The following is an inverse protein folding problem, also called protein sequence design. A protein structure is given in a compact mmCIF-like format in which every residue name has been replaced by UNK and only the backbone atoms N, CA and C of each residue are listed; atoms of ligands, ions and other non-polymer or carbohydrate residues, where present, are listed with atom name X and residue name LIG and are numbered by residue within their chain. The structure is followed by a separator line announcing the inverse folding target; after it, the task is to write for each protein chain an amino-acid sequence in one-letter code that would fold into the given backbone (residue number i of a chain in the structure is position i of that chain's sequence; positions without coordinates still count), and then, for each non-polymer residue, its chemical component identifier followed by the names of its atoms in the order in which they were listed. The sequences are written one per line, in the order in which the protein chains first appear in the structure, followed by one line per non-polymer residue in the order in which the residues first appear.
data_IF_338718185760
#
_entry.id   IF_338718185760
#
_cell.length_a   1.000
_cell.length_b   1.000
_cell.length_c   1.000
_cell.angle_alpha   90.00
_cell.angle_beta   90.00
_cell.angle_gamma   90.00
#
_symmetry.space_group_name_H-M   'P 1'
#
loop_
_entity.id
_entity.type
_entity.pdbx_description
1 polymer ?
#
# COMPACT_ATOMS: atom_id res chain seq x y z
N UNK A 1 25.70 -1.59 -18.70
CA UNK A 1 24.30 -2.47 -18.03
C UNK A 1 24.57 -1.38 -16.84
N UNK A 2 24.19 -0.61 -16.65
CA UNK A 2 24.48 -0.21 -14.91
C UNK A 2 23.18 -1.01 -14.01
N UNK A 3 24.71 -1.18 -12.85
CA UNK A 3 24.52 -2.04 -11.84
C UNK A 3 23.16 -1.51 -10.98
N UNK A 4 22.03 -2.06 -11.33
CA UNK A 4 20.99 -1.97 -10.32
C UNK A 4 21.52 -2.11 -9.14
N UNK A 5 21.22 -1.41 -8.35
CA UNK A 5 21.41 -1.44 -6.69
C UNK A 5 19.91 -1.39 -6.08
N UNK A 6 19.88 -2.51 -5.20
CA UNK A 6 18.85 -2.67 -4.62
C UNK A 6 18.10 -1.24 -4.00
N UNK A 7 18.60 -0.44 -3.12
CA UNK A 7 18.40 0.79 -2.61
C UNK A 7 17.82 1.40 -4.05
N UNK A 8 18.32 2.05 -5.20
CA UNK A 8 17.75 2.41 -6.10
C UNK A 8 16.57 2.07 -6.75
N UNK A 9 16.24 0.56 -6.99
CA UNK A 9 15.11 -0.07 -6.67
C UNK A 9 14.33 0.16 -5.70
N UNK A 10 14.23 0.41 -4.42
CA UNK A 10 13.49 0.65 -4.02
C UNK A 10 12.81 2.15 -3.74
N UNK A 11 13.78 3.29 -4.25
CA UNK A 11 13.43 4.30 -4.31
C UNK A 11 12.72 4.50 -5.35
N UNK A 12 13.04 4.40 -6.47
CA UNK A 12 12.21 3.83 -7.86
C UNK A 12 10.60 3.18 -7.29
N UNK A 13 10.44 2.63 -6.59
CA UNK A 13 9.60 2.18 -6.02
C UNK A 13 8.40 3.35 -4.95
N UNK A 14 8.65 3.95 -4.70
CA UNK A 14 8.70 4.88 -3.20
C UNK A 14 8.39 5.76 -4.10
N UNK A 15 9.08 6.14 -4.73
CA UNK A 15 8.53 7.34 -6.00
C UNK A 15 7.39 6.87 -6.74
N UNK A 16 7.17 6.38 -7.40
CA UNK A 16 6.01 5.86 -7.71
C UNK A 16 4.46 5.83 -6.78
N UNK A 17 5.05 5.08 -5.60
CA UNK A 17 3.36 5.15 -4.83
C UNK A 17 3.43 6.07 -4.17
N UNK A 18 4.21 7.33 -4.12
CA UNK A 18 4.41 8.92 -3.57
C UNK A 18 3.32 9.54 -4.70
N UNK A 19 3.48 9.26 -6.02
CA UNK A 19 3.29 10.09 -7.11
C UNK A 19 1.48 10.20 -6.73
N UNK A 20 1.34 9.09 -6.33
CA UNK A 20 -0.31 8.57 -6.34
C UNK A 20 -0.72 8.55 -4.91
N UNK A 21 -0.09 8.55 -3.76
CA UNK A 21 -0.77 8.40 -2.31
C UNK A 21 -0.52 9.82 -1.77
N UNK A 22 0.32 10.54 -2.42
CA UNK A 22 1.04 12.19 -1.94
C UNK A 22 2.41 11.79 -1.12
N UNK A 23 3.30 13.21 -1.29
CA UNK A 23 4.69 13.03 -0.90
C UNK A 23 4.78 12.74 0.89
N UNK A 24 3.83 12.89 1.20
CA UNK A 24 3.71 12.52 2.81
C UNK A 24 3.65 10.89 2.81
N UNK A 25 3.39 9.81 2.02
CA UNK A 25 3.48 9.12 1.98
C UNK A 25 4.71 8.14 2.76
N UNK A 26 3.90 7.42 3.91
CA UNK A 26 5.14 6.64 5.24
C UNK A 26 5.74 5.83 4.19
N UNK A 27 7.04 5.97 3.92
CA UNK A 27 7.49 4.57 3.67
C UNK A 27 9.32 5.38 4.01
N UNK A 28 9.23 3.98 4.63
CA UNK A 28 10.83 3.92 5.19
C UNK A 28 11.76 3.24 4.49
N UNK A 29 12.96 2.80 4.10
CA UNK A 29 13.67 2.14 3.09
C UNK A 29 15.15 1.40 4.04
N UNK A 30 15.49 0.15 4.18
CA UNK A 30 16.55 0.17 5.08
C UNK A 30 17.45 -0.93 4.47
N UNK A 31 18.52 -0.50 4.33
CA UNK A 31 19.91 -1.07 3.41
C UNK A 31 20.26 -2.39 4.63
N UNK A 32 19.89 -3.72 4.18
CA UNK A 32 20.95 -4.64 4.13
C UNK A 32 22.27 -4.70 3.35
N UNK A 33 22.89 -6.06 3.89
CA UNK A 33 24.38 -6.51 2.85
C UNK A 33 23.87 -7.12 2.00
N UNK A 34 22.79 -7.65 1.69
CA UNK A 34 22.46 -8.52 0.69
C UNK A 34 21.04 -7.93 -0.43
N UNK A 35 20.45 -6.88 0.74
CA UNK A 35 19.17 -6.64 -0.23
C UNK A 35 18.60 -5.23 0.60
N UNK A 36 17.93 -4.67 0.00
CA UNK A 36 17.24 -3.70 0.34
C UNK A 36 15.66 -3.66 1.10
N UNK A 37 15.10 -3.45 2.13
CA UNK A 37 13.61 -3.91 2.59
C UNK A 37 13.10 -2.15 2.46
N UNK A 38 11.52 -2.37 1.78
CA UNK A 38 10.89 -1.58 2.26
C UNK A 38 9.72 -1.59 3.23
N UNK A 39 9.58 -0.98 4.19
CA UNK A 39 8.31 -0.74 5.43
C UNK A 39 7.12 0.33 4.37
N UNK A 40 6.31 0.17 4.41
CA UNK A 40 5.22 0.62 4.19
C UNK A 40 4.31 0.53 6.20
N UNK A 41 4.33 2.09 6.13
CA UNK A 41 3.56 2.82 7.29
C UNK A 41 3.98 1.91 8.97
N UNK A 42 5.70 1.27 8.82
CA UNK A 42 6.01 0.90 9.80
C UNK A 42 6.34 -0.49 10.06
N UNK A 43 5.59 -1.35 8.73
CA UNK A 43 5.40 -2.80 8.47
C UNK A 43 6.49 -3.36 7.07
N UNK A 44 6.81 -4.00 7.31
CA UNK A 44 8.14 -4.77 6.14
C UNK A 44 6.85 -4.74 5.36
N UNK A 45 7.02 -4.87 3.85
CA UNK A 45 5.85 -5.37 2.97
C UNK A 45 7.05 -5.66 1.91
N UNK A 46 7.97 -5.55 1.41
CA UNK A 46 8.33 -5.26 0.58
C UNK A 46 10.32 -6.02 0.86
N UNK A 47 11.33 -6.92 -0.23
CA UNK A 47 12.23 -6.54 -0.38
C UNK A 47 13.06 -6.63 -1.44
N UNK A 48 14.39 -5.97 -1.70
CA UNK A 48 14.48 -5.87 -3.11
C UNK A 48 15.99 -6.48 -3.09
N UNK A 49 16.55 -7.39 -4.23
CA UNK A 49 17.90 -7.72 -4.06
C UNK A 49 18.23 -7.85 -5.22
N UNK A 50 19.37 -7.20 -5.68
CA UNK A 50 19.86 -7.28 -7.19
C UNK A 50 20.88 -8.12 -7.34
N UNK A 51 21.93 -8.38 -8.32
CA UNK A 51 22.92 -9.63 -8.09
C UNK A 51 22.70 -10.53 -9.40
N UNK A 52 23.02 -12.13 -9.29
CA UNK A 52 22.90 -12.87 -10.25
C UNK A 52 21.66 -12.34 -10.33
N UNK A 53 20.55 -12.95 -9.60
CA UNK A 53 19.56 -12.55 -10.24
C UNK A 53 18.49 -11.37 -9.39
N UNK A 54 17.83 -10.70 -10.08
CA UNK A 54 17.21 -9.36 -9.75
C UNK A 54 15.45 -10.09 -9.43
N UNK A 55 15.06 -9.70 -8.13
CA UNK A 55 13.63 -9.93 -7.77
C UNK A 55 13.24 -8.66 -6.45
N UNK A 56 12.01 -8.74 -6.44
CA UNK A 56 11.12 -8.23 -5.29
C UNK A 56 10.87 -9.08 -4.18
N UNK A 57 11.30 -9.63 -3.30
CA UNK A 57 10.25 -10.17 -2.18
C UNK A 57 9.23 -9.58 -1.66
N UNK A 58 7.96 -10.36 -1.72
CA UNK A 58 6.64 -9.64 -1.35
C UNK A 58 6.60 -11.18 -0.28
N UNK A 59 5.49 -10.26 0.94
CA UNK A 59 5.72 -10.85 1.96
C UNK A 59 4.23 -11.53 2.05
N UNK A 60 4.43 -12.90 2.21
CA UNK A 60 3.71 -13.84 1.84
C UNK A 60 1.98 -13.40 2.94
N UNK A 61 2.07 -12.52 3.66
CA UNK A 61 1.12 -12.09 4.10
C UNK A 61 0.11 -11.78 3.66
N UNK A 62 0.45 -10.64 1.96
CA UNK A 62 -0.48 -10.52 1.27
C UNK A 62 -0.53 -11.01 0.27
N UNK A 63 -0.44 -12.27 0.06
CA UNK A 63 -0.68 -13.37 -1.25
C UNK A 63 -2.20 -12.97 -2.05
N UNK A 64 -3.37 -12.87 -1.18
CA UNK A 64 -4.60 -12.43 -1.25
C UNK A 64 -4.26 -11.58 -2.84
N UNK A 65 -3.47 -10.65 -3.08
CA UNK A 65 -3.15 -9.20 -3.37
C UNK A 65 -2.82 -9.48 -5.15
N UNK A 66 -2.06 -11.13 -5.23
CA UNK A 66 -1.39 -11.47 -6.53
C UNK A 66 -2.00 -12.91 -6.57
N UNK A 67 -2.51 -13.53 -5.74
CA UNK A 67 -3.09 -14.96 -5.72
C UNK A 67 -3.68 -15.42 -6.91
N UNK A 68 -4.85 -14.38 -7.43
CA UNK A 68 -5.53 -14.60 -8.29
C UNK A 68 -4.87 -13.53 -10.16
N UNK A 69 -4.01 -13.01 -9.96
CA UNK A 69 -3.27 -12.21 -11.03
C UNK A 69 -2.35 -12.87 -11.80
N UNK A 70 -2.57 -13.44 -12.89
CA UNK A 70 -1.90 -14.36 -13.77
C UNK A 70 -1.22 -13.68 -14.83
N UNK A 71 -0.64 -12.11 -14.58
CA UNK A 71 -0.16 -11.45 -15.14
C UNK A 71 1.03 -11.71 -13.76
N UNK A 72 1.73 -11.87 -12.70
CA UNK A 72 2.16 -11.89 -11.28
C UNK A 72 3.03 -12.83 -11.48
N UNK A 73 3.90 -13.13 -12.21
CA UNK A 73 4.93 -14.73 -11.75
C UNK A 73 5.50 -14.74 -10.64
N UNK A 74 4.96 -15.44 -9.90
CA UNK A 74 5.90 -15.76 -8.02
C UNK A 74 6.56 -16.93 -7.99
N UNK A 75 7.28 -16.87 -7.79
CA UNK A 75 7.96 -17.92 -7.19
C UNK A 75 8.46 -17.98 -5.63
N UNK A 76 8.27 -19.18 -5.16
CA UNK A 76 8.74 -19.78 -3.51
C UNK A 76 9.56 -20.65 -3.48
N UNK A 77 10.53 -20.19 -2.60
CA UNK A 77 11.42 -21.06 -1.83
C UNK A 77 11.04 -21.96 -0.75
N UNK A 78 11.60 -23.19 -0.62
CA UNK A 78 11.25 -23.92 0.81
C UNK A 78 12.64 -23.71 1.81
N UNK A 79 13.44 -22.38 1.48
CA UNK A 79 14.45 -22.11 2.40
C UNK A 79 13.95 -20.73 2.84
N UNK A 80 12.55 -20.22 2.50
CA UNK A 80 12.36 -18.52 2.89
C UNK A 80 10.68 -18.79 2.23
N UNK A 81 10.03 -19.48 3.38
CA UNK A 81 8.78 -19.39 3.36
C UNK A 81 7.82 -18.05 3.39
N UNK A 82 8.38 -17.52 4.32
CA UNK A 82 8.11 -15.82 4.01
C UNK A 82 7.52 -14.85 3.17
N UNK A 83 8.40 -15.45 2.10
CA UNK A 83 8.60 -14.13 0.58
C UNK A 83 8.37 -15.46 -0.35
N UNK A 84 7.48 -14.78 -1.38
CA UNK A 84 7.18 -14.62 -2.63
C UNK A 84 8.39 -14.53 -3.57
N UNK A 85 9.07 -14.68 -4.53
CA UNK A 85 9.44 -13.71 -5.48
C UNK A 85 8.84 -13.22 -6.70
N UNK A 86 9.29 -12.16 -7.15
CA UNK A 86 9.33 -11.37 -8.52
C UNK A 86 9.69 -11.37 -9.33
N UNK A 87 10.79 -12.03 -10.17
CA UNK A 87 11.71 -11.72 -11.17
C UNK A 87 11.38 -10.08 -11.58
N UNK A 88 12.68 -9.55 -11.93
CA UNK A 88 12.90 -8.22 -12.70
C UNK A 88 14.08 -7.67 -13.47
N UNK A 89 14.22 -7.35 -14.87
CA UNK A 89 15.38 -7.21 -15.48
C UNK A 89 15.74 -5.52 -15.65
N UNK A 90 14.46 -4.74 -15.35
CA UNK A 90 14.77 -3.22 -16.11
C UNK A 90 14.09 -2.14 -14.64
N UNK A 91 14.34 -1.31 -14.65
CA UNK A 91 12.67 -0.47 -13.79
C UNK A 91 11.97 -0.02 -15.20
N UNK A 92 12.00 -0.39 -16.29
CA UNK A 92 10.41 -0.68 -17.23
C UNK A 92 9.27 -1.62 -16.55
N UNK A 93 10.24 -2.90 -16.39
CA UNK A 93 9.21 -4.05 -16.27
C UNK A 93 8.52 -3.36 -14.42
N UNK A 94 9.38 -3.24 -13.72
CA UNK A 94 8.78 -2.81 -12.43
C UNK A 94 7.12 -1.85 -12.68
N UNK A 95 7.69 -1.01 -13.47
CA UNK A 95 6.26 -0.08 -13.89
C UNK A 95 4.89 -1.32 -14.16
N UNK A 96 5.31 -2.25 -14.39
CA UNK A 96 3.85 -3.09 -14.99
C UNK A 96 3.88 -3.88 -13.29
N UNK A 97 4.16 -4.40 -12.58
CA UNK A 97 4.15 -4.19 -10.92
C UNK A 97 3.11 -3.01 -10.05
N UNK A 98 3.32 -1.37 -10.95
CA UNK A 98 3.06 -1.09 -10.50
C UNK A 98 1.68 -0.52 -9.25
N UNK A 99 0.54 -1.38 -10.31
CA UNK A 99 -0.63 -1.67 -9.23
C UNK A 99 -0.25 -2.44 -8.42
N UNK A 100 0.33 -3.19 -8.19
CA UNK A 100 0.59 -3.90 -6.92
C UNK A 100 1.04 -3.44 -5.61
N UNK A 101 2.10 -2.24 -6.23
CA UNK A 101 2.69 -1.83 -5.26
C UNK A 101 2.10 -0.80 -4.75
N UNK A 102 0.87 -0.13 -4.90
CA UNK A 102 -0.18 0.49 -4.52
C UNK A 102 -1.19 -0.18 -3.74
N UNK A 103 -1.13 -1.41 -4.27
CA UNK A 103 -2.42 -2.36 -3.37
C UNK A 103 -1.86 -3.17 -2.17
N UNK A 104 -0.49 -3.29 -2.42
CA UNK A 104 0.31 -3.51 -1.34
C UNK A 104 0.22 -2.69 0.06
N UNK A 105 0.63 -0.92 -0.47
CA UNK A 105 0.81 -0.16 0.76
C UNK A 105 -0.84 0.08 1.13
N UNK A 106 -2.04 0.48 0.10
CA UNK A 106 -3.20 -0.08 1.11
C UNK A 106 -3.55 -0.46 1.72
N UNK A 107 -3.23 -2.39 1.22
CA UNK A 107 -3.11 -2.98 2.85
C UNK A 107 -2.33 -3.14 3.86
N UNK A 108 -0.93 -2.43 3.31
CA UNK A 108 -0.52 -1.75 4.91
C UNK A 108 -1.13 -1.05 5.71
N UNK A 109 -1.57 -0.17 5.41
CA UNK A 109 -2.57 0.90 5.50
C UNK A 109 -3.65 0.62 6.41
N UNK A 110 -4.28 -0.48 5.86
CA UNK A 110 -5.93 -1.50 6.39
C UNK A 110 -5.27 -2.25 7.95
N UNK A 111 -4.14 -2.59 7.96
CA UNK A 111 -3.34 -3.47 9.00
C UNK A 111 -2.68 -2.31 10.61
N UNK A 112 -2.88 -1.08 9.66
CA UNK A 112 -2.91 0.14 11.01
C UNK A 112 -3.42 -0.07 12.23
N UNK A 113 -2.70 -0.73 13.55
CA UNK A 113 -3.64 -0.57 14.78
C UNK A 113 -3.79 1.12 14.98
N UNK A 114 -4.64 1.46 14.73
CA UNK A 114 -4.91 2.65 15.20
C UNK A 114 -6.54 2.49 16.35
N UNK A 115 -6.60 4.18 16.87
CA UNK A 115 -7.66 3.84 17.99
C UNK A 115 -8.89 4.30 17.02
N UNK A 116 -10.58 3.25 17.57
CA UNK A 116 -10.86 3.99 16.10
C UNK A 116 -12.25 4.69 17.21
N UNK A 117 -13.02 5.52 16.46
CA UNK A 117 -13.59 6.65 16.72
C UNK A 117 -15.04 6.74 15.90
N UNK A 118 -16.14 7.31 16.53
CA UNK A 118 -16.94 7.83 15.63
C UNK A 118 -17.05 8.55 14.35
N UNK A 119 -16.68 9.48 14.72
CA UNK A 119 -16.38 10.64 13.60
C UNK A 119 -15.39 11.63 13.86
N UNK A 120 -14.58 12.19 13.01
CA UNK A 120 -13.94 13.51 13.19
C UNK A 120 -14.02 14.60 12.82
N UNK A 121 -14.25 15.99 13.16
CA UNK A 121 -14.38 17.16 12.53
C UNK A 121 -14.79 17.24 11.77
N UNK A 122 -14.57 16.52 10.68
CA UNK A 122 -14.79 17.07 9.04
C UNK A 122 -16.38 16.51 8.45
N UNK A 123 -16.90 15.60 9.45
CA UNK A 123 -17.83 14.80 8.97
C UNK A 123 -18.67 15.32 8.78
N UNK A 124 -18.91 16.69 8.46
CA UNK A 124 -20.21 17.82 7.58
C UNK A 124 -19.83 17.32 6.42
N UNK A 125 -18.24 17.96 6.24
CA UNK A 125 -17.65 18.36 4.57
C UNK A 125 -17.49 16.48 4.25
N UNK A 126 -17.15 15.77 4.88
CA UNK A 126 -17.34 14.66 4.49
C UNK A 126 -18.61 13.68 3.50
N UNK A 127 -19.66 14.29 4.46
CA UNK A 127 -21.09 14.28 3.80
C UNK A 127 -21.13 14.71 2.69
N UNK A 128 -20.78 16.64 2.90
CA UNK A 128 -21.19 16.73 1.33
C UNK A 128 -20.66 16.58 0.13
N UNK A 129 -19.22 16.00 0.04
CA UNK A 129 -18.19 15.44 -0.40
C UNK A 129 -18.63 14.17 -0.91
N UNK A 130 -19.90 13.13 -0.21
CA UNK A 130 -19.80 11.86 -0.63
C UNK A 130 -18.50 10.99 -0.21
N UNK A 131 -17.19 12.05 0.73
CA UNK A 131 -16.16 10.82 0.19
C UNK A 131 -15.47 11.46 1.62
N UNK A 132 -14.31 10.78 2.39
CA UNK A 132 -13.53 11.17 3.56
C UNK A 132 -12.63 12.02 2.75
N UNK A 133 -13.08 13.42 3.19
CA UNK A 133 -11.61 14.40 3.13
C UNK A 133 -10.60 14.39 4.10
N UNK A 134 -10.21 13.98 4.66
CA UNK A 134 -9.47 13.67 6.34
C UNK A 134 -8.10 13.88 5.76
N UNK A 135 -6.90 14.91 5.71
CA UNK A 135 -5.94 14.42 5.20
C UNK A 135 -4.89 13.55 5.94
N UNK A 136 -5.07 13.49 7.08
CA UNK A 136 -4.25 12.90 8.11
C UNK A 136 -5.09 11.46 7.97
N UNK A 137 -4.28 10.32 6.75
CA UNK A 137 -4.10 8.93 6.83
C UNK A 137 -5.02 8.38 8.04
N UNK A 138 -4.10 8.16 8.86
CA UNK A 138 -3.91 7.84 9.89
C UNK A 138 -5.23 8.32 11.32
N UNK A 139 -5.31 9.16 10.96
CA UNK A 139 -6.76 9.27 11.58
C UNK A 139 -8.00 8.89 10.69
N UNK A 140 -7.78 9.21 9.63
CA UNK A 140 -8.76 8.52 8.70
C UNK A 140 -9.29 6.84 8.49
N UNK A 141 -8.27 6.39 9.07
CA UNK A 141 -8.01 4.85 9.06
C UNK A 141 -9.17 4.39 10.66
N UNK A 142 -9.00 5.54 11.61
CA UNK A 142 -9.74 4.80 13.18
C UNK A 142 -11.40 5.43 12.81
N UNK A 143 -11.63 6.56 11.63
CA UNK A 143 -12.84 6.86 12.00
C UNK A 143 -14.11 6.06 11.34
N UNK A 144 -15.00 5.40 12.08
CA UNK A 144 -15.96 4.95 11.86
C UNK A 144 -17.14 5.21 10.37
N UNK A 145 -17.00 6.42 11.15
CA UNK A 145 -17.78 7.17 9.47
C UNK A 145 -17.21 7.67 8.15
N UNK A 146 -16.46 7.20 8.18
CA UNK A 146 -15.28 7.07 6.62
C UNK A 146 -15.99 5.54 6.07
N UNK A 147 -16.12 4.57 7.11
CA UNK A 147 -16.82 3.13 6.51
C UNK A 147 -17.92 3.20 6.12
N UNK A 148 -18.81 4.18 6.74
CA UNK A 148 -20.23 4.30 6.66
C UNK A 148 -20.30 4.69 5.54
N UNK A 149 -19.53 5.71 4.96
CA UNK A 149 -19.25 6.90 3.38
C UNK A 149 -18.70 6.21 2.66
N UNK A 150 -17.90 5.13 2.67
CA UNK A 150 -17.73 3.95 1.22
C UNK A 150 -18.50 2.74 1.19
N UNK A 151 -19.36 2.46 2.20
CA UNK A 151 -20.55 2.25 2.08
C UNK A 151 -22.05 2.65 2.18
N UNK A 152 -21.99 4.35 1.11
CA UNK A 152 -22.70 4.55 0.53
C UNK A 152 -23.91 5.24 2.01
N UNK A 153 -23.61 4.89 3.41
CA UNK A 153 -24.44 5.72 4.66
C UNK A 153 -23.72 6.80 4.22
N UNK A 154 -24.68 7.97 4.21
CA UNK A 154 -24.22 9.50 4.70
C UNK A 154 -25.76 10.14 5.78
N UNK A 155 -25.06 10.20 6.76
CA UNK A 155 -25.85 10.95 8.21
C UNK A 155 -25.76 12.24 8.51
N UNK A 156 -24.77 13.08 7.73
CA UNK A 156 -24.48 14.54 8.32
C UNK A 156 -25.00 15.19 6.79
N UNK A 157 -24.81 16.77 7.03
CA UNK A 157 -24.35 17.44 5.59
C UNK A 157 -25.96 17.42 4.62
N UNK A 158 -25.36 18.20 3.41
CA UNK A 158 -26.61 18.39 2.91
C UNK A 158 -27.03 17.21 1.53
N UNK A 159 -25.97 16.22 1.97
CA UNK A 159 -26.65 14.88 1.22
C UNK A 159 -26.88 13.69 2.51
N UNK A 160 -27.28 14.12 3.80
CA UNK A 160 -27.82 12.89 4.08
C UNK A 160 -28.80 12.35 3.65
N UNK A 161 -28.44 11.12 3.99
CA UNK A 161 -29.72 9.82 3.52
C UNK A 161 -30.66 10.09 4.62
N UNK A 162 -32.06 10.48 4.17
CA UNK A 162 -33.37 10.65 4.44
C UNK A 162 -33.35 9.08 4.55
N UNK A 163 -32.75 7.92 5.38
CA UNK A 163 -33.60 6.27 5.51
C UNK A 163 -35.31 6.88 6.21
N UNK A 164 -36.40 6.66 5.33
CA UNK A 164 -37.32 6.11 5.61
C UNK A 164 -37.01 4.49 5.31
N UNK A 165 -37.48 3.56 6.41
CA UNK A 165 -36.92 2.52 6.58
C UNK A 165 -37.14 1.23 5.31
#
# INVERSE_FOLDING_TARGET
MDNLTPSEICNEIAAMIKAEKGSDAEIEIIDNLAYSSIKFLGIHSLRVRCGKTNYIGLKNSYEHLWANDDSIKTERLQSDELWSRVSFNSVEELKTLYPLFLQLYDEAFSLLNVELFSCCSRYIQCSDEKVCIQPDKRLSVGCQYRKNLISGKIFYGLNKSSHMD
#
